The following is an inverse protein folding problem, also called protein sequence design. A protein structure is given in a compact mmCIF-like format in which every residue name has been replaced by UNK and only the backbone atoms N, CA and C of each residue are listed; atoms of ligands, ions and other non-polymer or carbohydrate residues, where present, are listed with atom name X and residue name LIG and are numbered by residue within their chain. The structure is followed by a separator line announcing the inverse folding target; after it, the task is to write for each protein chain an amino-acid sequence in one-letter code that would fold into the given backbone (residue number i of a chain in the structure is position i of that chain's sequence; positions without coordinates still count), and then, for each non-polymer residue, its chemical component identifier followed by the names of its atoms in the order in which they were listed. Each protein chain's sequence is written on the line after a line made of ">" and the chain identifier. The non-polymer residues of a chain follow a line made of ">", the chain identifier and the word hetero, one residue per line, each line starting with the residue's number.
data_IF_560757478040
#
_entry.id   IF_560757478040
#
_cell.length_a   1.000
_cell.length_b   1.000
_cell.length_c   1.000
_cell.angle_alpha   90.00
_cell.angle_beta   90.00
_cell.angle_gamma   90.00
#
_symmetry.space_group_name_H-M   'P 1'
#
loop_
_entity.id
_entity.type
_entity.pdbx_description
1 polymer ?
#
# COMPACT_ATOMS: atom_id res chain seq x y z
N UNK A 1 -11.45 -12.69 -17.05
CA UNK A 1 -11.14 -12.69 -15.88
C UNK A 1 -9.99 -13.22 -15.85
N UNK A 2 -9.06 -12.72 -14.65
CA UNK A 2 -7.68 -12.23 -14.55
C UNK A 2 -7.15 -14.06 -13.95
N UNK A 3 -6.32 -14.66 -14.78
CA UNK A 3 -5.19 -16.06 -14.63
C UNK A 3 -4.75 -16.13 -13.24
N UNK A 4 -4.99 -14.85 -12.19
CA UNK A 4 -4.69 -14.84 -11.14
C UNK A 4 -5.38 -15.72 -10.14
N UNK A 5 -6.55 -16.04 -10.47
CA UNK A 5 -7.15 -17.01 -9.48
C UNK A 5 -7.08 -18.29 -10.00
N UNK A 6 -6.37 -18.95 -11.03
CA UNK A 6 -5.88 -20.70 -11.24
C UNK A 6 -4.80 -20.60 -10.40
N UNK A 7 -4.13 -19.47 -9.78
CA UNK A 7 -2.83 -20.05 -8.74
C UNK A 7 -3.12 -20.76 -7.66
N UNK A 8 -1.90 -21.89 -7.81
CA UNK A 8 -2.34 -22.41 -6.31
C UNK A 8 -1.77 -22.08 -5.57
N UNK A 9 -1.02 -21.04 -5.37
CA UNK A 9 -0.76 -20.34 -4.37
C UNK A 9 -2.16 -19.72 -3.68
N UNK A 10 -3.16 -19.75 -4.42
CA UNK A 10 -4.61 -18.39 -3.60
C UNK A 10 -5.07 -19.39 -2.80
N UNK A 11 -5.00 -18.57 -1.80
CA UNK A 11 -6.31 -19.06 -0.69
C UNK A 11 -7.07 -17.88 -0.70
N UNK A 12 -8.08 -18.06 -1.11
CA UNK A 12 -9.86 -17.56 -1.33
C UNK A 12 -10.07 -17.18 -0.09
N UNK A 13 -10.96 -16.25 0.48
CA UNK A 13 -11.80 -15.94 1.36
C UNK A 13 -12.65 -14.46 0.85
N UNK A 14 -13.90 -15.31 0.76
CA UNK A 14 -14.96 -14.22 0.26
C UNK A 14 -15.84 -13.96 1.97
N UNK A 15 -15.83 -12.52 1.92
CA UNK A 15 -16.15 -11.50 3.20
C UNK A 15 -15.72 -10.39 3.30
N UNK A 16 -16.05 -9.98 4.17
CA UNK A 16 -15.26 -8.64 4.70
C UNK A 16 -13.78 -7.99 5.37
N UNK A 17 -13.18 -7.83 4.58
CA UNK A 17 -11.62 -7.61 4.86
C UNK A 17 -11.73 -6.96 5.71
N UNK A 18 -12.28 -5.68 6.36
CA UNK A 18 -12.30 -4.97 8.05
C UNK A 18 -12.33 -6.31 9.16
N UNK A 19 -13.35 -6.99 8.94
CA UNK A 19 -13.60 -8.19 9.95
C UNK A 19 -12.64 -9.53 9.57
N UNK A 20 -11.94 -9.61 8.25
CA UNK A 20 -10.94 -10.69 8.05
C UNK A 20 -10.00 -10.28 9.18
N UNK A 21 -9.76 -8.85 8.93
CA UNK A 21 -8.27 -8.60 9.59
C UNK A 21 -8.16 -8.21 10.93
N UNK A 22 -9.31 -8.59 11.69
CA UNK A 22 -9.38 -8.53 13.27
C UNK A 22 -8.86 -9.86 13.87
N UNK A 23 -8.75 -11.39 12.72
CA UNK A 23 -8.59 -12.37 12.85
C UNK A 23 -6.88 -12.64 12.74
N UNK A 24 -6.15 -11.75 12.38
CA UNK A 24 -4.93 -12.56 12.44
C UNK A 24 -4.14 -11.43 13.04
N UNK A 25 -2.68 -12.13 13.50
CA UNK A 25 -1.68 -11.61 14.23
C UNK A 25 -0.86 -12.21 13.34
N UNK A 26 0.64 -11.26 13.32
CA UNK A 26 1.72 -11.45 13.29
C UNK A 26 1.71 -12.74 11.99
N UNK A 27 1.39 -12.18 10.45
CA UNK A 27 0.89 -13.41 9.22
C UNK A 27 1.35 -12.79 8.36
N UNK A 28 1.57 -12.05 7.93
CA UNK A 28 1.55 -11.50 6.20
C UNK A 28 2.69 -10.72 6.41
N UNK A 29 3.70 -10.62 5.15
CA UNK A 29 4.97 -10.04 5.34
C UNK A 29 4.29 -8.89 4.59
N UNK A 30 3.43 -8.78 3.86
CA UNK A 30 2.70 -7.74 2.82
C UNK A 30 1.54 -8.09 2.88
N UNK A 31 0.68 -6.62 2.95
CA UNK A 31 -0.76 -6.06 2.64
C UNK A 31 -1.05 -5.37 1.73
N UNK A 32 -1.69 -6.04 0.90
CA UNK A 32 -2.69 -4.93 -0.73
C UNK A 32 -3.73 -4.52 -0.20
N UNK A 33 -4.50 -3.14 0.01
CA UNK A 33 -5.56 -3.07 -0.06
C UNK A 33 -6.48 -2.50 -1.46
N UNK A 34 -7.14 -3.29 -2.02
CA UNK A 34 -7.37 -2.70 -3.47
C UNK A 34 -8.84 -2.64 -3.80
N UNK A 35 -9.18 -1.42 -3.10
CA UNK A 35 -10.37 -1.18 -3.07
C UNK A 35 -10.91 -0.05 -3.75
N UNK A 36 -12.40 -0.10 -3.74
CA UNK A 36 -12.91 1.45 -4.72
C UNK A 36 -12.56 2.11 -3.67
N UNK A 37 -13.57 3.90 -4.09
CA UNK A 37 -13.38 4.73 -3.43
C UNK A 37 -13.64 4.73 -1.70
N UNK A 38 -13.87 5.39 -1.04
CA UNK A 38 -14.21 5.49 0.56
C UNK A 38 -15.73 5.71 0.37
N UNK A 39 -16.53 4.80 -0.27
CA UNK A 39 -17.87 5.37 0.02
C UNK A 39 -18.69 3.43 0.34
N UNK A 40 -19.84 3.92 1.22
CA UNK A 40 -20.55 2.74 1.05
C UNK A 40 -19.21 1.00 1.92
N UNK A 41 -19.56 0.25 1.88
CA UNK A 41 -18.84 -0.51 1.91
C UNK A 41 -17.87 -0.84 1.86
N UNK A 42 -16.54 0.16 1.17
CA UNK A 42 -15.45 0.40 1.27
C UNK A 42 -14.75 1.14 1.80
N UNK A 43 -15.76 2.27 2.73
CA UNK A 43 -15.64 3.81 3.88
C UNK A 43 -14.73 2.99 4.96
N UNK A 44 -15.08 1.81 5.61
CA UNK A 44 -14.18 1.29 6.87
C UNK A 44 -12.74 1.10 6.50
N UNK A 45 -11.84 0.72 5.29
CA UNK A 45 -10.66 0.44 4.97
C UNK A 45 -10.17 1.85 5.23
N UNK A 46 -10.33 2.83 4.81
CA UNK A 46 -9.97 4.42 4.82
C UNK A 46 -9.86 4.76 6.42
N UNK A 47 -10.23 4.52 7.41
CA UNK A 47 -9.88 4.59 8.69
C UNK A 47 -8.96 3.73 9.17
N UNK A 48 -8.88 4.63 10.53
CA UNK A 48 -7.26 4.36 11.18
C UNK A 48 -7.39 2.74 11.87
N UNK A 49 -8.47 2.82 12.61
CA UNK A 49 -9.22 1.77 12.65
C UNK A 49 -8.23 0.35 11.94
N UNK A 50 -8.72 0.67 10.74
CA UNK A 50 -8.73 -0.45 9.95
C UNK A 50 -6.74 -0.89 9.49
N UNK A 51 -5.98 0.22 9.59
CA UNK A 51 -4.17 -0.04 9.75
C UNK A 51 -4.14 -0.29 10.90
N UNK A 52 -4.58 -0.19 11.91
CA UNK A 52 -4.24 -0.78 13.29
C UNK A 52 -4.32 -2.32 13.22
N UNK A 53 -5.39 -2.66 12.79
CA UNK A 53 -5.32 -4.35 12.24
C UNK A 53 -5.09 -4.73 10.96
N UNK A 54 -4.16 -4.00 10.28
CA UNK A 54 -3.57 -4.53 9.02
C UNK A 54 -1.82 -4.13 9.92
N UNK A 55 -1.41 -3.40 10.92
CA UNK A 55 -0.52 -2.91 11.52
C UNK A 55 0.06 -4.84 12.40
N UNK A 56 -1.43 -5.39 12.91
CA UNK A 56 -1.44 -6.14 14.09
C UNK A 56 -0.81 -7.39 12.84
N UNK A 57 -1.67 -7.33 12.45
CA UNK A 57 -1.78 -8.71 11.05
C UNK A 57 -0.53 -8.89 10.39
N UNK A 58 0.13 -7.50 9.98
CA UNK A 58 1.55 -7.41 9.44
C UNK A 58 2.59 -8.10 10.52
N UNK A 59 3.33 -9.09 10.56
CA UNK A 59 5.21 -9.44 10.83
C UNK A 59 5.62 -8.62 11.27
N UNK A 60 7.04 -9.05 11.79
CA UNK A 60 7.99 -7.99 11.93
C UNK A 60 8.32 -7.80 10.87
N UNK A 61 9.05 -6.27 10.68
CA UNK A 61 9.50 -5.66 9.30
C UNK A 61 7.85 -5.63 8.11
N UNK A 62 7.19 -6.02 8.24
CA UNK A 62 6.22 -6.18 6.83
C UNK A 62 5.68 -4.74 6.67
N UNK A 63 4.96 -4.81 5.49
CA UNK A 63 4.73 -3.74 4.69
C UNK A 63 3.49 -4.01 4.21
N UNK A 64 2.70 -2.54 4.13
CA UNK A 64 1.03 -2.35 3.15
C UNK A 64 1.27 -1.45 2.23
N UNK A 65 0.53 -1.33 1.45
CA UNK A 65 0.31 -0.89 0.37
C UNK A 65 -1.35 -0.54 -0.11
N UNK A 66 -2.05 0.82 -0.16
CA UNK A 66 -3.36 0.48 -0.15
C UNK A 66 -3.72 2.12 -0.70
N UNK A 67 -5.39 1.42 -1.62
CA UNK A 67 -5.66 2.40 -2.47
C UNK A 67 -5.57 3.66 -1.91
N UNK A 68 -5.03 5.07 -2.13
CA UNK A 68 -5.13 6.28 -1.39
C UNK A 68 -5.38 7.88 -2.09
N UNK A 69 -6.51 7.11 -3.25
CA UNK A 69 -7.19 8.37 -4.07
C UNK A 69 -6.67 8.93 -4.65
N UNK A 70 -7.16 10.31 -5.39
CA UNK A 70 -6.41 11.09 -6.02
C UNK A 70 -5.49 12.42 -5.66
N UNK A 71 -4.68 12.63 -5.71
CA UNK A 71 -3.96 13.85 -5.68
C UNK A 71 -4.55 15.10 -6.15
N UNK A 72 -5.42 14.97 -7.19
CA UNK A 72 -6.29 16.09 -7.56
C UNK A 72 -7.60 16.40 -7.21
N UNK A 73 -8.29 15.69 -6.60
CA UNK A 73 -9.66 15.21 -5.87
C UNK A 73 -9.75 15.44 -4.36
N UNK A 74 -9.15 14.57 -3.88
CA UNK A 74 -9.45 14.97 -2.45
C UNK A 74 -7.91 14.70 -1.42
N UNK A 75 -7.00 15.85 -1.75
CA UNK A 75 -5.69 15.91 -0.83
C UNK A 75 -6.04 15.92 0.74
N UNK A 76 -7.23 16.35 0.91
CA UNK A 76 -7.25 16.34 2.46
C UNK A 76 -7.55 15.17 3.25
N UNK A 77 -8.49 14.14 2.36
CA UNK A 77 -8.29 12.78 3.14
C UNK A 77 -7.01 12.01 2.92
N UNK A 78 -6.24 12.25 1.85
CA UNK A 78 -5.11 11.61 1.50
C UNK A 78 -3.92 12.29 2.89
N UNK A 79 -4.05 13.50 2.90
CA UNK A 79 -3.56 14.17 4.15
C UNK A 79 -3.90 13.15 5.58
N UNK A 80 -5.06 13.34 5.70
CA UNK A 80 -5.74 12.50 7.31
C UNK A 80 -5.12 11.17 7.08
N UNK A 81 -4.81 10.53 6.22
CA UNK A 81 -4.78 8.88 5.61
C UNK A 81 -3.06 8.73 6.19
N UNK A 82 -2.56 9.83 5.17
CA UNK A 82 -0.83 10.06 5.94
C UNK A 82 -0.63 10.61 7.40
N UNK A 83 -1.41 10.87 7.64
CA UNK A 83 -1.25 11.25 9.20
C UNK A 83 -1.13 10.74 10.01
N UNK A 84 -2.81 10.05 10.26
CA UNK A 84 -2.53 8.46 10.89
C UNK A 84 -1.42 7.67 10.90
N UNK A 85 -1.40 7.18 9.34
CA UNK A 85 -0.44 6.40 9.19
C UNK A 85 0.90 6.51 9.89
N UNK A 86 1.15 7.75 10.27
CA UNK A 86 2.56 8.37 10.77
C UNK A 86 2.31 7.85 12.35
N UNK A 87 1.31 7.79 12.65
CA UNK A 87 1.51 7.56 14.46
C UNK A 87 1.56 5.98 14.28
N UNK A 88 0.88 5.60 13.70
CA UNK A 88 1.23 4.07 13.53
C UNK A 88 2.29 2.91 12.65
N UNK A 89 2.89 3.96 12.17
CA UNK A 89 4.31 3.26 11.23
C UNK A 89 5.55 3.91 11.04
N UNK A 90 6.72 3.75 11.86
CA UNK A 90 8.14 4.52 11.44
C UNK A 90 8.42 4.66 10.38
N UNK A 91 7.41 4.33 9.17
CA UNK A 91 7.67 4.72 7.58
C UNK A 91 6.60 4.86 6.80
N UNK A 92 6.29 5.71 6.41
CA UNK A 92 5.07 6.15 5.54
C UNK A 92 5.36 6.91 4.21
N UNK A 93 4.97 6.34 2.99
CA UNK A 93 5.26 7.16 1.76
C UNK A 93 3.74 7.71 1.31
N UNK A 94 3.66 8.29 0.10
CA UNK A 94 2.82 8.29 -0.63
C UNK A 94 3.64 8.44 -2.45
N UNK A 95 3.26 7.41 -3.00
CA UNK A 95 3.51 7.18 -4.71
C UNK A 95 2.16 7.34 -5.31
N UNK A 96 1.82 7.78 -6.75
CA UNK A 96 1.01 7.64 -7.77
C UNK A 96 1.59 7.11 -8.95
N UNK A 97 0.38 6.86 -10.05
CA UNK A 97 0.43 6.17 -10.75
C UNK A 97 -0.82 6.61 -12.08
N UNK A 98 -0.65 6.60 -12.97
CA UNK A 98 -1.20 7.18 -14.02
C UNK A 98 -1.87 6.37 -15.04
N UNK A 99 -3.53 6.75 -14.69
CA UNK A 99 -4.17 5.28 -15.49
C UNK A 99 -5.40 5.70 -15.97
N UNK A 100 -5.91 6.16 -17.30
CA UNK A 100 -6.53 7.41 -18.27
C UNK A 100 -8.25 7.17 -17.78
N UNK A 101 -8.21 5.53 -17.17
CA UNK A 101 -10.13 5.69 -16.98
C UNK A 101 -10.21 5.94 -15.23
N UNK A 102 -9.29 6.45 -14.59
CA UNK A 102 -9.65 6.58 -13.36
C UNK A 102 -9.69 8.31 -13.40
N UNK A 103 -10.50 8.95 -12.12
CA UNK A 103 -10.83 9.96 -12.55
C UNK A 103 -9.32 11.11 -12.14
N UNK A 104 -9.50 11.97 -12.88
CA UNK A 104 -8.34 12.81 -12.91
C UNK A 104 -7.04 12.17 -14.06
N UNK A 105 -7.23 11.18 -13.89
CA UNK A 105 -6.30 10.23 -15.39
C UNK A 105 -5.35 9.30 -14.05
N UNK A 106 -5.26 9.55 -13.12
CA UNK A 106 -4.64 9.16 -11.89
C UNK A 106 -5.16 8.36 -10.66
N UNK A 107 -3.94 7.72 -10.42
CA UNK A 107 -4.51 7.45 -8.44
C UNK A 107 -3.19 6.74 -7.67
N UNK A 108 -3.18 7.33 -6.51
CA UNK A 108 -2.72 7.08 -5.29
C UNK A 108 -2.49 5.93 -4.67
N UNK A 109 -1.36 5.52 -3.79
CA UNK A 109 -0.96 4.31 -3.12
C UNK A 109 -0.52 5.36 -1.44
N UNK A 110 -1.08 4.50 -0.44
CA UNK A 110 -0.36 4.84 0.61
C UNK A 110 0.86 3.90 0.68
N UNK A 111 1.73 3.51 1.39
CA UNK A 111 2.82 2.72 1.53
C UNK A 111 3.06 2.68 3.17
N UNK A 112 3.01 2.28 4.10
CA UNK A 112 3.75 1.65 5.34
C UNK A 112 4.34 0.83 5.46
N UNK A 113 5.45 1.18 6.58
CA UNK A 113 6.71 -0.44 6.68
C UNK A 113 6.58 0.07 8.44
N UNK A 114 6.62 -1.40 8.87
CA UNK A 114 7.26 -1.88 10.01
C UNK A 114 8.82 -1.32 10.57
N UNK A 115 9.28 -1.40 9.27
CA UNK A 115 10.67 -1.88 9.14
C UNK A 115 11.18 0.13 8.93
N UNK A 116 12.05 0.36 10.23
CA UNK A 116 12.14 1.84 9.88
C UNK A 116 13.31 2.06 8.90
N UNK A 117 13.86 0.85 8.14
CA UNK A 117 15.35 1.64 7.28
C UNK A 117 14.24 1.31 5.94
N UNK A 118 13.39 1.21 6.06
CA UNK A 118 12.38 0.97 4.67
C UNK A 118 12.65 2.45 3.54
N UNK A 119 12.84 1.90 2.41
CA UNK A 119 12.81 3.49 1.79
C UNK A 119 12.10 2.65 0.40
N UNK A 120 10.62 3.05 0.46
CA UNK A 120 10.23 2.99 -0.80
C UNK A 120 10.37 3.84 -2.21
N UNK A 121 10.85 4.86 -1.97
CA UNK A 121 11.57 5.67 -3.01
C UNK A 121 12.71 4.58 -3.96
N UNK A 122 13.39 4.10 -3.07
CA UNK A 122 14.56 2.79 -3.90
C UNK A 122 14.30 1.52 -3.50
N UNK A 123 13.80 0.40 -4.36
CA UNK A 123 13.20 -0.55 -4.81
C UNK A 123 14.48 -1.38 -4.34
N UNK A 124 14.23 -2.04 -3.37
CA UNK A 124 14.89 -3.32 -2.99
C UNK A 124 15.55 -4.28 -4.20
N UNK A 125 14.54 -4.66 -4.87
CA UNK A 125 14.72 -5.77 -5.64
C UNK A 125 14.57 -4.64 -7.17
N UNK A 126 15.93 -4.91 -8.02
CA UNK A 126 15.73 -4.38 -9.09
C UNK A 126 15.51 -5.43 -9.83
N UNK A 127 14.67 -5.38 -11.13
CA UNK A 127 14.48 -6.50 -12.39
C UNK A 127 14.73 -5.94 -13.57
N UNK A 128 15.92 -7.05 -14.02
CA UNK A 128 16.82 -6.75 -15.03
C UNK A 128 15.52 -6.88 -16.67
N UNK A 129 15.84 -6.40 -17.66
CA UNK A 129 15.20 -5.61 -19.01
C UNK A 129 14.26 -7.04 -19.54
N UNK A 130 15.36 -8.50 -19.01
CA UNK A 130 14.90 -9.89 -19.19
C UNK A 130 13.61 -10.18 -18.49
N UNK A 131 13.76 -10.00 -17.23
CA UNK A 131 12.73 -10.37 -16.06
C UNK A 131 12.08 -9.43 -16.78
N UNK A 132 11.72 -8.22 -16.49
CA UNK A 132 10.95 -7.29 -16.95
C UNK A 132 9.97 -7.97 -17.98
N UNK A 133 10.39 -8.15 -19.32
CA UNK A 133 9.75 -8.71 -20.42
C UNK A 133 9.38 -10.34 -20.07
N UNK A 134 9.66 -11.27 -19.60
CA UNK A 134 9.50 -12.54 -18.66
C UNK A 134 8.14 -12.62 -17.81
N UNK A 135 8.36 -11.33 -16.79
CA UNK A 135 6.81 -11.02 -16.17
C UNK A 135 6.19 -10.09 -16.92
N UNK A 136 6.27 -10.47 -18.49
CA UNK A 136 4.98 -9.27 -18.96
C UNK A 136 4.39 -8.37 -18.61
N UNK A 137 5.45 -7.03 -18.22
CA UNK A 137 5.10 -5.92 -17.32
C UNK A 137 5.21 -4.97 -18.28
N UNK A 138 4.19 -3.97 -18.22
CA UNK A 138 4.30 -3.45 -19.26
C UNK A 138 3.54 -1.55 -18.52
N UNK A 139 3.78 -1.50 -17.49
CA UNK A 139 3.87 -0.19 -16.99
C UNK A 139 5.17 -0.08 -15.64
N UNK A 140 5.37 -1.07 -15.43
CA UNK A 140 6.26 -1.28 -13.93
C UNK A 140 7.73 -1.33 -14.24
N UNK A 141 8.45 -0.63 -13.98
CA UNK A 141 10.12 -0.69 -13.70
C UNK A 141 11.22 0.12 -12.98
N UNK A 142 12.10 -0.11 -12.31
CA UNK A 142 12.71 0.39 -11.15
C UNK A 142 12.51 1.90 -11.66
N UNK A 143 12.49 2.41 -12.81
CA UNK A 143 12.70 3.98 -12.92
C UNK A 143 11.60 5.21 -12.85
N UNK A 144 10.03 4.05 -12.99
CA UNK A 144 8.84 3.91 -12.99
C UNK A 144 8.47 4.13 -11.32
N UNK A 145 9.26 3.32 -10.86
CA UNK A 145 9.02 2.83 -9.20
C UNK A 145 9.68 3.97 -8.51
N UNK A 146 10.73 4.63 -8.92
CA UNK A 146 11.14 6.15 -8.88
C UNK A 146 10.59 7.59 -8.24
N UNK A 147 10.37 7.44 -9.50
CA UNK A 147 9.14 8.67 -10.29
C UNK A 147 7.70 8.80 -9.57
N UNK A 148 7.08 7.48 -9.27
CA UNK A 148 6.35 7.75 -8.59
C UNK A 148 6.09 8.25 -6.89
N UNK A 149 7.05 8.72 -6.39
CA UNK A 149 7.51 8.77 -5.44
C UNK A 149 7.52 10.73 -5.27
N UNK A 150 7.65 10.80 -7.22
CA UNK A 150 8.29 12.31 -7.20
C UNK A 150 6.70 13.21 -7.19
N UNK A 151 6.41 13.90 -5.99
CA UNK A 151 5.05 14.48 -6.36
C UNK A 151 4.91 15.65 -6.69
N UNK A 152 3.75 16.37 -7.63
CA UNK A 152 3.80 17.69 -7.44
C UNK A 152 3.78 18.90 -6.37
N UNK A 153 4.19 19.56 -6.91
CA UNK A 153 5.02 20.68 -5.50
C UNK A 153 3.72 21.33 -4.41
N UNK A 154 2.66 21.20 -4.88
CA UNK A 154 1.46 21.48 -4.24
C UNK A 154 0.46 20.11 -3.31
N UNK A 155 0.83 18.98 -4.20
CA UNK A 155 0.73 18.21 -2.81
C UNK A 155 1.88 17.38 -1.99
N UNK A 156 2.83 17.65 -2.45
CA UNK A 156 4.56 17.52 -1.63
C UNK A 156 4.56 18.44 -0.28
N UNK A 157 3.45 19.91 -0.39
CA UNK A 157 3.00 20.76 0.56
C UNK A 157 2.46 20.32 1.64
N UNK A 158 1.71 19.53 1.01
CA UNK A 158 0.69 18.85 1.99
C UNK A 158 0.83 17.55 2.81
N UNK A 159 1.85 16.96 1.96
CA UNK A 159 1.88 15.73 2.46
C UNK A 159 3.31 15.70 3.38
N UNK A 160 4.27 16.51 2.93
CA UNK A 160 5.53 16.78 3.91
C UNK A 160 5.32 17.75 4.88
N UNK A 161 4.32 18.20 5.22
CA UNK A 161 3.76 19.39 5.74
C UNK A 161 4.08 19.44 7.78
N UNK A 162 4.43 18.26 8.15
CA UNK A 162 4.26 17.85 9.39
C UNK A 162 5.57 16.55 9.66
N UNK A 163 6.85 17.50 9.51
CA UNK A 163 7.97 16.67 10.12
C UNK A 163 8.43 18.10 10.79
N UNK A 164 8.15 18.34 11.57
CA UNK A 164 8.62 19.43 13.33
C UNK A 164 8.38 18.36 14.27
N UNK A 165 9.53 17.74 14.99
CA UNK A 165 9.86 17.71 16.25
C UNK A 165 9.27 17.26 16.97
N UNK A 166 10.04 15.78 17.46
CA UNK A 166 10.69 15.85 18.87
C UNK A 166 12.48 14.89 18.27
N UNK A 167 13.07 15.76 18.20
CA UNK A 167 15.03 15.02 18.49
C UNK A 167 14.56 14.40 19.59
N UNK A 168 15.03 13.18 19.56
CA UNK A 168 16.35 12.62 20.66
C UNK A 168 17.14 11.79 20.03
N UNK A 169 18.37 11.98 20.22
CA UNK A 169 19.63 10.94 19.95
C UNK A 169 19.59 9.84 20.56
N UNK A 170 19.56 8.45 20.31
CA UNK A 170 21.15 7.91 20.44
C UNK A 170 20.89 6.35 19.28
N UNK A 171 22.22 6.06 19.53
CA UNK A 171 22.76 4.51 19.20
C UNK A 171 21.68 3.36 18.55
N UNK A 172 22.28 2.67 17.21
CA UNK A 172 23.40 2.33 16.78
C UNK A 172 23.02 0.34 17.17
N UNK A 173 22.71 -0.03 16.10
CA UNK A 173 23.14 -1.92 15.68
C UNK A 173 23.13 -1.88 14.60
N UNK A 174 23.87 -3.07 14.14
CA UNK A 174 23.55 -3.46 12.63
C UNK A 174 23.05 -5.19 13.20
N UNK A 175 22.09 -5.92 11.99
CA UNK A 175 22.52 -7.39 12.08
C UNK A 175 21.87 -7.74 10.72
N UNK A 176 22.56 -9.02 9.81
CA UNK A 176 22.38 -8.86 8.92
C UNK A 176 21.41 -10.20 9.21
N UNK A 177 20.37 -10.23 8.14
CA UNK A 177 19.84 -11.97 8.09
C UNK A 177 19.00 -11.44 7.12
N UNK A 178 19.37 -12.67 5.51
CA UNK A 178 18.36 -12.93 4.57
C UNK A 178 17.30 -14.02 4.83
N UNK A 179 15.75 -14.31 4.45
CA UNK A 179 15.03 -15.37 4.27
C UNK A 179 14.23 -15.02 3.17
N UNK A 180 14.11 -16.21 2.64
CA UNK A 180 13.00 -15.98 1.11
C UNK A 180 11.71 -15.61 1.49
N UNK A 181 11.23 -14.91 0.50
CA UNK A 181 9.87 -14.02 0.79
C UNK A 181 9.02 -15.48 0.39
N UNK A 182 7.68 -15.73 0.67
CA UNK A 182 6.68 -16.36 0.39
C UNK A 182 5.25 -15.31 0.20
N UNK A 183 4.54 -15.38 -1.00
CA UNK A 183 3.67 -14.40 -1.80
C UNK A 183 2.46 -14.54 -0.38
N UNK A 184 1.52 -13.52 -0.37
CA UNK A 184 0.49 -13.42 -0.45
C UNK A 184 -0.06 -12.61 -1.01
N UNK A 185 -1.17 -12.16 -1.85
CA UNK A 185 -1.68 -10.98 -2.32
C UNK A 185 -3.18 -11.37 -2.21
N UNK A 186 -3.62 -10.55 -1.09
CA UNK A 186 -5.45 -10.48 -0.64
C UNK A 186 -5.89 -9.42 -1.18
N UNK A 187 -6.25 -9.73 -2.55
CA UNK A 187 -7.64 -9.10 -3.53
C UNK A 187 -9.15 -9.45 -2.84
N UNK A 188 -9.47 -8.22 -2.12
CA UNK A 188 -10.90 -8.08 -1.31
C UNK A 188 -11.33 -7.81 -1.87
N UNK A 189 -12.09 -8.35 -3.16
CA UNK A 189 -13.05 -7.33 -4.55
C UNK A 189 -14.70 -8.31 -3.58
N UNK A 190 -15.42 -7.39 -3.42
CA UNK A 190 -16.82 -7.66 -3.40
C UNK A 190 -17.78 -7.51 -4.40
N UNK A 191 -18.02 -8.30 -5.28
CA UNK A 191 -18.74 -8.05 -6.48
C UNK A 191 -20.04 -7.28 -6.45
N UNK A 192 -19.77 -6.47 -7.55
CA UNK A 192 -21.45 -5.69 -8.10
C UNK A 192 -22.74 -6.68 -8.02
N UNK A 193 -23.60 -6.40 -7.21
CA UNK A 193 -25.02 -7.15 -7.46
C UNK A 193 -25.63 -7.19 -8.75
N UNK A 194 -25.71 -8.00 -9.25
CA UNK A 194 -26.95 -7.71 -10.36
C UNK A 194 -28.16 -7.67 -9.85
N UNK A 195 -28.67 -6.44 -10.31
CA UNK A 195 -29.86 -6.20 -9.74
C UNK A 195 -30.81 -7.10 -10.40
N UNK A 196 -32.40 -7.48 -9.73
CA UNK A 196 -33.19 -7.88 -10.01
C UNK A 196 -33.99 -7.38 -11.16
N UNK A 197 -34.18 -7.99 -12.02
CA UNK A 197 -35.12 -8.17 -12.91
C UNK A 197 -34.82 -8.80 -14.22
#
# INVERSE_FOLDING_TARGET
>A
MACGFSSSKLTQFIGDGFEHMKEHVNEFDVIITDSSDPVGPAEPLFQQEYYELMKKALKPDGLLCCQGDCLWLDLSLIKSMVDFSKDLFPVVNYGFTTIPTYPCGQIGFIMCSKNKDTRFEDPVTVFTESEVEQMGLKYYNAEVHKSAFVLPQFAKKVIKSLCRQNCFLDHGEKIAGMWPLQRIILTIRRGLFPGKE
#
